data_IF_880556408484
#
_entry.id   IF_880556408484
#
_cell.length_a   1.000
_cell.length_b   1.000
_cell.length_c   1.000
_cell.angle_alpha   90.00
_cell.angle_beta   90.00
_cell.angle_gamma   90.00
#
_symmetry.space_group_name_H-M   'P 1'
#
loop_
_entity.id
_entity.type
_entity.pdbx_description
1 polymer ?
#
# COMPACT_ATOMS: atom_id res chain seq x y z
N UNK A 1 -21.05 58.91 -8.46
CA UNK A 1 -20.85 57.98 -7.35
C UNK A 1 -20.96 56.67 -8.17
N UNK A 2 -19.24 55.88 -8.85
CA UNK A 2 -19.35 54.84 -9.22
C UNK A 2 -19.17 54.25 -7.53
N UNK A 3 -20.20 52.79 -7.80
CA UNK A 3 -20.23 51.92 -6.76
C UNK A 3 -19.34 50.81 -7.27
N UNK A 4 -17.88 50.84 -6.80
CA UNK A 4 -16.72 49.98 -6.52
C UNK A 4 -17.32 48.15 -6.22
N UNK A 5 -18.14 47.76 -6.86
CA UNK A 5 -18.27 46.18 -6.59
C UNK A 5 -17.06 45.36 -6.13
N UNK A 6 -16.47 45.86 -4.95
CA UNK A 6 -15.64 44.64 -4.54
C UNK A 6 -15.78 43.41 -4.36
N UNK A 7 -15.80 42.44 -5.47
CA UNK A 7 -16.59 40.83 -5.12
C UNK A 7 -15.00 40.85 -4.21
N UNK A 8 -15.49 40.27 -2.60
CA UNK A 8 -14.27 39.47 -2.01
C UNK A 8 -15.24 38.17 -2.23
N UNK A 9 -13.92 37.45 -3.47
CA UNK A 9 -13.91 36.33 -3.61
C UNK A 9 -13.33 36.15 -2.30
N UNK A 10 -13.83 35.22 -1.28
CA UNK A 10 -13.48 34.78 -0.55
C UNK A 10 -12.90 33.02 -1.52
N UNK A 11 -11.38 33.04 -1.65
CA UNK A 11 -10.70 31.88 -2.04
C UNK A 11 -10.56 31.08 -0.76
N UNK A 12 -11.48 30.61 -1.06
CA UNK A 12 -11.88 28.61 -0.36
C UNK A 12 -11.01 28.06 -0.82
N UNK A 13 -9.78 27.89 0.19
CA UNK A 13 -8.75 26.85 0.05
C UNK A 13 -9.31 25.85 0.29
N UNK A 14 -9.31 24.77 -0.44
CA UNK A 14 -9.44 23.36 -0.29
C UNK A 14 -8.38 22.97 1.01
N UNK A 15 -8.76 21.80 1.20
CA UNK A 15 -8.13 21.39 2.37
C UNK A 15 -7.41 20.25 1.51
N UNK A 16 -5.73 20.49 2.16
CA UNK A 16 -4.76 19.57 1.13
C UNK A 16 -5.08 18.11 1.41
N UNK A 17 -4.74 17.22 0.43
CA UNK A 17 -5.16 15.81 0.39
C UNK A 17 -3.43 15.36 0.07
N UNK A 18 -3.13 13.99 0.25
CA UNK A 18 -2.22 13.16 0.16
C UNK A 18 -2.75 11.96 0.14
N UNK A 19 -2.28 11.36 -1.65
CA UNK A 19 -2.85 9.83 -1.42
C UNK A 19 -0.85 9.28 -1.63
N UNK A 20 -1.49 7.73 -0.65
CA UNK A 20 -0.46 7.25 -0.63
C UNK A 20 -0.90 5.92 -1.24
N UNK A 21 -0.02 5.54 -2.04
CA UNK A 21 -0.77 4.35 -2.89
C UNK A 21 -0.51 3.13 -2.11
N UNK A 22 -0.84 1.75 -2.40
CA UNK A 22 -0.33 0.43 -2.35
C UNK A 22 0.66 -0.04 -2.51
N UNK A 23 1.60 -1.15 -2.13
CA UNK A 23 3.05 -1.77 -2.23
C UNK A 23 2.51 -1.99 -4.22
N UNK A 24 3.09 -2.09 -4.85
CA UNK A 24 3.45 -2.20 -6.55
C UNK A 24 2.34 -1.30 -7.00
N UNK A 25 2.39 -0.28 -6.58
CA UNK A 25 1.28 0.91 -6.70
C UNK A 25 1.95 2.22 -7.17
N UNK A 26 3.08 1.80 -7.00
CA UNK A 26 4.04 3.06 -6.99
C UNK A 26 4.87 2.93 -8.29
N UNK A 27 4.90 3.87 -9.47
CA UNK A 27 5.86 3.47 -10.67
C UNK A 27 7.53 3.72 -9.88
N UNK A 28 8.22 2.31 -10.24
CA UNK A 28 9.77 2.79 -9.92
C UNK A 28 10.38 3.47 -11.42
N UNK A 29 11.66 4.02 -11.52
CA UNK A 29 12.32 3.75 -12.52
C UNK A 29 14.04 3.38 -11.84
N UNK A 30 14.92 3.49 -12.68
CA UNK A 30 16.04 2.31 -12.38
C UNK A 30 17.35 3.63 -12.89
N UNK A 31 18.26 3.64 -12.37
CA UNK A 31 19.83 4.13 -12.99
C UNK A 31 20.40 2.49 -11.92
N UNK A 32 21.26 2.16 -13.25
CA UNK A 32 21.96 1.34 -13.41
C UNK A 32 23.06 0.70 -14.04
N UNK A 33 24.33 0.53 -13.46
CA UNK A 33 25.58 0.15 -14.51
C UNK A 33 25.78 -1.60 -14.27
N UNK A 34 24.67 -2.15 -13.55
CA UNK A 34 24.81 -3.56 -13.03
C UNK A 34 24.55 -4.35 -14.57
N UNK A 35 25.22 -5.35 -14.85
CA UNK A 35 25.46 -6.65 -15.67
C UNK A 35 25.02 -7.75 -15.34
N UNK A 36 24.56 -7.89 -14.50
CA UNK A 36 24.21 -9.61 -14.19
C UNK A 36 24.15 -10.79 -15.08
N UNK A 37 23.76 -10.52 -16.25
CA UNK A 37 23.70 -11.85 -17.35
C UNK A 37 24.63 -10.30 -18.46
N UNK A 38 25.65 -11.83 -19.30
CA UNK A 38 25.83 -10.67 -20.87
C UNK A 38 24.79 -10.06 -21.65
N UNK A 39 23.65 -10.29 -21.47
CA UNK A 39 22.53 -10.11 -22.55
C UNK A 39 21.54 -8.87 -21.32
N UNK A 40 22.13 -8.62 -20.53
CA UNK A 40 21.65 -7.29 -19.86
C UNK A 40 21.93 -5.60 -20.10
N UNK A 41 21.31 -5.49 -20.44
CA UNK A 41 21.62 -3.36 -20.49
C UNK A 41 22.97 -3.39 -19.94
N UNK A 42 24.31 -2.46 -20.85
CA UNK A 42 25.32 -2.53 -20.21
C UNK A 42 25.12 -1.14 -19.04
N UNK A 43 24.01 0.02 -19.44
CA UNK A 43 24.15 0.99 -18.45
C UNK A 43 22.33 1.73 -18.82
N UNK A 44 21.56 1.66 -17.92
CA UNK A 44 19.86 2.26 -17.80
C UNK A 44 20.80 3.77 -16.77
N UNK A 45 19.74 4.79 -17.74
CA UNK A 45 19.44 5.63 -17.09
C UNK A 45 17.99 6.31 -16.91
N UNK A 46 17.63 6.10 -15.88
CA UNK A 46 15.86 6.57 -15.72
C UNK A 46 15.14 5.77 -16.44
N UNK A 47 14.94 4.45 -16.40
CA UNK A 47 13.96 3.76 -16.89
C UNK A 47 13.16 3.14 -16.21
N UNK A 48 11.68 2.99 -16.55
CA UNK A 48 11.19 2.82 -16.05
C UNK A 48 11.12 1.28 -16.14
N UNK A 49 11.10 0.75 -14.66
CA UNK A 49 11.39 -0.50 -14.91
C UNK A 49 9.66 -1.73 -14.32
N UNK A 50 8.78 -1.20 -13.38
CA UNK A 50 7.55 -1.54 -13.19
C UNK A 50 6.68 -1.13 -13.28
N UNK A 51 5.53 -1.26 -14.41
CA UNK A 51 5.29 -2.95 -15.05
C UNK A 51 6.25 -2.29 -16.32
N UNK A 52 7.30 -2.76 -17.16
CA UNK A 52 7.40 -2.69 -18.40
C UNK A 52 7.57 -3.76 -19.01
N UNK A 53 6.32 -4.33 -20.24
CA UNK A 53 6.39 -5.26 -20.54
C UNK A 53 7.22 -6.65 -21.17
N UNK A 54 8.02 -5.60 -21.98
CA UNK A 54 9.29 -6.53 -22.91
C UNK A 54 10.08 -6.87 -22.03
N UNK A 55 10.16 -6.51 -20.32
CA UNK A 55 11.09 -7.30 -19.72
C UNK A 55 10.18 -8.08 -18.50
N UNK A 56 9.20 -8.49 -18.92
CA UNK A 56 8.55 -9.43 -18.54
C UNK A 56 8.93 -11.12 -18.84
N UNK A 57 9.52 -10.77 -20.15
CA UNK A 57 9.62 -12.18 -20.83
C UNK A 57 11.30 -12.22 -21.39
N UNK A 58 11.69 -13.81 -21.31
CA UNK A 58 13.14 -13.76 -21.40
C UNK A 58 13.53 -13.18 -22.40
N UNK A 59 14.86 -13.41 -22.84
CA UNK A 59 15.99 -13.42 -21.14
C UNK A 59 16.17 -12.41 -20.30
N UNK A 60 14.92 -10.62 -20.74
CA UNK A 60 14.97 -9.73 -20.11
C UNK A 60 14.81 -9.75 -18.33
N UNK A 61 13.46 -10.61 -18.44
CA UNK A 61 13.20 -11.14 -16.96
C UNK A 61 14.25 -11.05 -15.61
N UNK A 62 15.13 -12.02 -15.95
CA UNK A 62 16.22 -12.51 -15.47
C UNK A 62 17.15 -11.06 -14.94
N UNK A 63 16.74 -10.01 -15.85
CA UNK A 63 17.68 -8.55 -15.57
C UNK A 63 17.14 -7.71 -14.53
N UNK A 64 15.59 -7.89 -14.90
CA UNK A 64 15.17 -6.52 -14.06
C UNK A 64 14.30 -7.42 -13.12
N UNK A 65 14.47 -8.12 -12.60
CA UNK A 65 14.03 -9.01 -11.43
C UNK A 65 15.40 -9.17 -10.66
N UNK A 66 16.58 -9.11 -11.09
CA UNK A 66 18.18 -8.90 -10.46
C UNK A 66 17.74 -6.91 -9.85
N UNK A 67 17.74 -6.11 -10.82
CA UNK A 67 17.67 -5.13 -10.95
C UNK A 67 16.77 -4.68 -9.60
N UNK A 68 15.75 -4.91 -9.60
CA UNK A 68 14.74 -4.92 -8.58
C UNK A 68 14.63 -5.84 -7.29
N UNK A 69 15.94 -6.43 -6.85
CA UNK A 69 16.14 -7.27 -5.97
C UNK A 69 16.58 -6.11 -4.81
N UNK A 70 16.00 -6.53 -3.21
CA UNK A 70 17.45 -6.21 -2.21
C UNK A 70 17.80 -6.69 -1.65
N UNK A 71 18.53 -6.05 -1.08
CA UNK A 71 20.08 -6.31 -0.43
C UNK A 71 20.02 -5.71 1.54
N UNK A 72 20.60 -6.33 1.86
CA UNK A 72 21.22 -5.87 3.11
C UNK A 72 22.89 -4.73 2.46
N UNK A 73 22.64 -3.64 3.19
CA UNK A 73 24.26 -3.02 3.39
C UNK A 73 25.05 -3.52 4.20
N UNK A 74 26.26 -4.17 4.01
CA UNK A 74 26.86 -4.93 4.77
C UNK A 74 27.39 -4.27 6.15
N UNK A 75 27.26 -3.26 6.50
CA UNK A 75 27.83 -2.29 7.27
C UNK A 75 27.13 -1.15 7.99
N UNK A 76 25.72 -1.11 7.71
CA UNK A 76 24.91 -0.58 8.38
C UNK A 76 23.57 -1.52 8.51
N UNK A 77 23.87 -2.16 8.13
CA UNK A 77 22.54 -3.68 8.03
C UNK A 77 21.34 -3.21 7.42
N UNK A 78 20.74 -1.92 6.80
CA UNK A 78 19.65 -1.49 6.27
C UNK A 78 19.43 -2.07 4.89
N UNK A 79 18.29 -1.89 4.47
CA UNK A 79 17.72 -2.80 3.12
C UNK A 79 18.30 -1.33 2.12
N UNK A 80 18.90 -1.87 0.80
CA UNK A 80 19.35 -1.17 -0.08
C UNK A 80 18.83 -1.91 -1.38
N UNK A 81 19.31 -1.22 -2.33
CA UNK A 81 18.93 -1.68 -3.58
C UNK A 81 20.43 -2.12 -4.51
N UNK A 82 20.50 -3.49 -5.32
CA UNK A 82 21.68 -3.53 -5.43
C UNK A 82 22.60 -2.27 -5.91
N UNK A 83 23.95 -3.51 -5.85
CA UNK A 83 25.55 -2.77 -5.67
C UNK A 83 25.44 -2.30 -7.00
N UNK A 84 25.79 -0.72 -7.80
CA UNK A 84 25.61 0.42 -8.96
C UNK A 84 24.26 0.05 -9.47
N UNK A 85 23.04 -0.04 -8.35
CA UNK A 85 21.75 0.37 -8.91
C UNK A 85 20.96 0.95 -7.30
N UNK A 86 20.55 2.06 -8.67
CA UNK A 86 19.40 3.36 -7.78
C UNK A 86 18.08 2.94 -7.96
N UNK A 87 17.18 2.43 -7.46
CA UNK A 87 15.66 2.88 -7.79
C UNK A 87 14.91 3.88 -7.08
N UNK A 88 14.09 4.79 -7.85
CA UNK A 88 13.58 5.87 -7.29
C UNK A 88 11.81 5.55 -7.78
N UNK A 89 11.29 6.45 -6.91
CA UNK A 89 9.88 6.62 -7.46
C UNK A 89 9.41 7.83 -8.28
N UNK A 90 8.40 7.96 -8.94
CA UNK A 90 8.09 8.97 -10.26
C UNK A 90 7.38 10.20 -9.68
N UNK A 91 7.74 11.13 -9.39
CA UNK A 91 6.75 12.37 -9.20
C UNK A 91 6.04 12.61 -8.03
N UNK A 92 6.70 12.75 -6.86
CA UNK A 92 6.83 12.56 -5.48
C UNK A 92 6.59 14.17 -5.06
N UNK A 93 4.66 14.26 -4.38
CA UNK A 93 4.27 15.08 -4.45
C UNK A 93 3.39 15.71 -5.93
N UNK A 94 3.53 14.96 -6.86
CA UNK A 94 2.75 15.16 -8.02
C UNK A 94 1.29 13.90 -7.75
N UNK A 95 0.79 13.31 -9.17
CA UNK A 95 0.36 12.09 -9.31
C UNK A 95 -0.03 11.08 -9.85
N UNK A 96 1.65 11.56 -11.19
CA UNK A 96 1.85 10.78 -12.54
C UNK A 96 2.09 9.43 -11.84
N UNK A 97 2.74 9.82 -10.45
CA UNK A 97 3.63 8.37 -10.47
C UNK A 97 2.82 7.55 -10.10
N UNK A 98 1.54 7.32 -9.77
CA UNK A 98 0.37 6.68 -9.18
C UNK A 98 -1.11 6.19 -10.04
N UNK A 99 -0.86 7.31 -11.25
CA UNK A 99 -2.23 6.99 -12.14
C UNK A 99 -2.24 5.90 -12.88
N UNK A 100 -1.23 5.19 -13.17
CA UNK A 100 -1.09 3.86 -13.42
C UNK A 100 0.64 3.38 -13.67
N UNK A 101 0.75 1.99 -13.20
CA UNK A 101 1.49 1.35 -12.94
C UNK A 101 2.71 0.92 -14.40
N UNK A 102 1.96 0.67 -15.15
CA UNK A 102 2.30 0.07 -16.90
C UNK A 102 2.94 1.35 -17.51
N UNK A 103 2.94 0.89 -19.15
CA UNK A 103 3.22 1.79 -20.42
C UNK A 103 2.43 2.37 -20.33
N UNK A 104 2.36 3.88 -21.01
CA UNK A 104 1.19 4.93 -21.45
C UNK A 104 0.83 4.31 -22.45
N UNK A 105 -0.45 4.56 -23.28
CA UNK A 105 -1.03 3.98 -24.06
C UNK A 105 -1.74 5.33 -24.26
N UNK A 106 -2.19 5.95 -25.40
CA UNK A 106 -3.28 7.22 -25.47
C UNK A 106 -3.10 8.12 -24.85
N UNK A 107 -2.10 8.67 -23.87
CA UNK A 107 -2.67 9.27 -22.52
C UNK A 107 -2.94 8.67 -21.17
N UNK A 108 -3.22 7.17 -21.71
CA UNK A 108 -3.72 6.29 -20.26
C UNK A 108 -2.72 5.16 -19.96
N UNK A 109 -2.32 5.19 -18.93
CA UNK A 109 -1.84 4.26 -18.07
C UNK A 109 -1.88 3.00 -17.78
N UNK A 110 -1.54 1.97 -18.10
CA UNK A 110 -2.20 0.14 -17.95
C UNK A 110 -1.01 -0.24 -17.48
N UNK A 111 -2.07 -0.94 -16.11
CA UNK A 111 -2.83 -0.93 -15.79
C UNK A 111 -3.03 0.48 -14.84
N UNK A 112 -4.16 1.25 -14.84
CA UNK A 112 -5.26 1.61 -14.13
C UNK A 112 -4.84 1.66 -12.66
N UNK A 113 -4.60 2.66 -12.19
CA UNK A 113 -4.43 2.36 -10.42
C UNK A 113 -5.18 3.26 -9.74
N UNK A 114 -5.26 4.78 -9.65
CA UNK A 114 -5.76 5.58 -8.77
C UNK A 114 -6.43 7.07 -9.55
N UNK A 115 -6.73 6.44 -10.92
CA UNK A 115 -7.29 7.59 -11.89
C UNK A 115 -8.48 7.89 -11.62
N UNK A 116 -9.73 7.36 -10.75
CA UNK A 116 -10.62 7.53 -10.76
C UNK A 116 -10.97 8.81 -9.49
N UNK A 117 -9.97 7.98 -8.55
CA UNK A 117 -10.27 8.76 -6.90
C UNK A 117 -9.49 10.59 -7.61
N UNK A 118 -8.34 10.31 -8.37
CA UNK A 118 -7.50 11.51 -8.66
C UNK A 118 -8.44 12.41 -9.50
N UNK A 119 -9.15 12.07 -10.09
CA UNK A 119 -10.31 12.67 -11.47
C UNK A 119 -11.31 13.06 -10.26
N UNK A 120 -11.71 12.43 -9.38
CA UNK A 120 -13.26 13.11 -8.88
C UNK A 120 -12.55 14.23 -8.33
N UNK A 121 -11.48 14.57 -7.56
CA UNK A 121 -11.20 15.24 -6.99
C UNK A 121 -10.72 16.65 -7.95
N UNK A 122 -10.13 16.50 -9.04
CA UNK A 122 -9.89 17.36 -10.08
C UNK A 122 -11.34 17.94 -10.57
N UNK A 123 -12.25 17.14 -10.65
CA UNK A 123 -13.61 17.73 -11.39
C UNK A 123 -14.32 18.09 -10.61
N UNK A 124 -13.68 18.48 -9.13
CA UNK A 124 -14.46 19.86 -8.25
C UNK A 124 -12.97 20.96 -8.05
N UNK A 125 -12.58 21.04 -8.53
CA UNK A 125 -11.74 21.88 -8.42
C UNK A 125 -10.40 21.83 -7.83
N UNK A 126 -9.55 20.65 -7.63
CA UNK A 126 -8.60 20.39 -7.11
C UNK A 126 -7.30 20.75 -7.74
N UNK A 127 -6.40 21.41 -7.86
CA UNK A 127 -5.41 21.10 -8.28
C UNK A 127 -4.20 20.14 -7.65
N UNK A 128 -3.20 19.88 -8.67
CA UNK A 128 -1.98 18.56 -8.56
C UNK A 128 -1.18 19.82 -8.29
N UNK A 129 -0.24 19.32 -7.07
CA UNK A 129 1.19 19.89 -6.55
C UNK A 129 0.82 21.75 -6.11
N UNK A 130 -1.09 21.60 -5.89
CA UNK A 130 -1.42 22.88 -4.91
C UNK A 130 -2.32 22.05 -3.63
N UNK A 131 -2.95 21.26 -4.11
CA UNK A 131 -4.08 21.06 -2.81
C UNK A 131 -4.09 19.34 -3.24
N UNK A 132 -3.64 19.07 -4.19
CA UNK A 132 -3.80 17.82 -4.27
C UNK A 132 -2.47 16.75 -4.93
N UNK A 133 -1.95 16.27 -3.39
CA UNK A 133 -0.37 15.67 -3.88
C UNK A 133 -0.21 14.33 -3.82
N UNK A 134 0.28 13.46 -4.15
CA UNK A 134 0.63 12.06 -4.07
C UNK A 134 2.36 11.52 -3.10
N UNK A 135 2.27 11.06 -2.65
CA UNK A 135 3.38 10.49 -2.26
C UNK A 135 3.79 8.71 -2.41
N UNK A 136 4.34 8.44 -3.76
CA UNK A 136 5.20 7.29 -4.04
C UNK A 136 5.93 7.35 -3.17
N UNK A 137 6.45 5.76 -3.06
CA UNK A 137 6.90 5.18 -2.30
C UNK A 137 7.75 4.10 -2.93
N UNK A 138 8.95 3.38 -2.94
CA UNK A 138 9.86 1.79 -3.04
C UNK A 138 9.04 0.74 -2.52
N UNK A 139 8.40 0.15 -2.81
CA UNK A 139 7.69 -0.88 -2.10
C UNK A 139 8.18 -2.05 -2.03
N UNK A 140 9.37 -2.42 -2.44
CA UNK A 140 10.10 -3.14 -2.14
C UNK A 140 10.67 -2.93 -1.38
N UNK A 141 10.74 -2.26 -0.22
CA UNK A 141 10.95 -2.32 1.20
C UNK A 141 9.93 -2.92 2.37
N UNK A 142 9.10 -2.63 1.71
CA UNK A 142 7.65 -2.85 2.18
C UNK A 142 7.75 -2.02 3.57
N UNK A 143 7.30 -2.34 4.60
CA UNK A 143 7.03 -1.22 5.59
C UNK A 143 8.46 -0.44 6.40
N UNK A 144 9.20 -1.45 6.34
CA UNK A 144 10.77 -0.57 6.54
C UNK A 144 11.41 0.34 5.35
N UNK A 145 10.75 1.45 5.31
CA UNK A 145 11.02 1.84 4.50
C UNK A 145 12.05 3.18 4.80
N UNK A 146 13.37 3.93 4.36
CA UNK A 146 14.22 4.42 4.51
C UNK A 146 14.02 5.80 5.33
N UNK A 147 14.80 6.49 6.51
CA UNK A 147 13.82 7.55 7.06
C UNK A 147 14.06 8.76 5.86
N UNK A 148 14.46 8.71 4.89
CA UNK A 148 14.16 9.74 3.78
C UNK A 148 12.93 10.07 3.51
N UNK A 149 12.08 8.57 3.29
CA UNK A 149 11.05 8.84 2.78
C UNK A 149 10.18 9.30 3.92
N UNK A 150 10.22 8.93 5.27
CA UNK A 150 9.70 9.41 6.21
C UNK A 150 9.72 10.91 6.17
N UNK A 151 10.80 11.64 6.05
CA UNK A 151 11.07 13.10 6.18
C UNK A 151 10.48 13.47 5.29
N UNK A 152 10.74 13.30 4.07
CA UNK A 152 10.13 13.76 2.61
C UNK A 152 8.68 13.86 2.85
N UNK A 153 7.64 13.03 3.53
CA UNK A 153 6.33 12.63 3.49
C UNK A 153 6.23 13.72 4.56
N UNK A 154 6.47 13.87 5.90
CA UNK A 154 6.85 14.53 6.94
C UNK A 154 6.84 16.50 5.90
N UNK A 155 7.49 16.60 5.30
CA UNK A 155 8.02 17.80 4.64
C UNK A 155 6.81 18.24 3.45
N UNK A 156 6.56 17.10 3.14
CA UNK A 156 5.04 16.78 1.94
C UNK A 156 4.07 17.74 2.49
N UNK A 157 3.83 16.64 4.03
CA UNK A 157 2.72 17.38 4.81
C UNK A 157 2.57 18.80 4.95
N UNK A 158 3.77 19.27 5.66
CA UNK A 158 3.81 20.42 5.89
C UNK A 158 4.25 21.72 5.07
N UNK A 159 4.63 21.00 3.94
CA UNK A 159 4.14 21.81 2.64
C UNK A 159 2.90 22.55 2.30
N UNK A 160 2.06 20.97 2.01
CA UNK A 160 0.79 21.01 1.91
C UNK A 160 0.12 22.06 2.69
N UNK A 161 0.31 21.74 4.10
CA UNK A 161 -0.29 22.79 4.72
C UNK A 161 -0.30 24.53 5.20
N UNK A 162 1.33 24.71 4.28
CA UNK A 162 1.51 26.23 4.45
C UNK A 162 0.95 26.57 3.03
N UNK A 163 0.90 26.00 2.44
CA UNK A 163 0.36 26.84 0.88
C UNK A 163 -0.75 26.75 0.92
N UNK A 164 -1.53 25.88 1.66
CA UNK A 164 -3.36 26.00 1.93
C UNK A 164 -3.58 26.83 3.07
N UNK A 165 -3.41 28.01 3.15
CA UNK A 165 -3.50 28.73 4.54
C UNK A 165 -3.28 28.24 5.61
N UNK A 166 -2.57 27.25 6.15
CA UNK A 166 -2.61 26.53 7.11
C UNK A 166 -3.38 25.38 7.49
N UNK A 167 -4.46 25.07 6.54
CA UNK A 167 -5.32 23.64 6.23
C UNK A 167 -4.44 22.43 6.64
N UNK A 168 -5.32 21.85 7.35
CA UNK A 168 -5.03 20.96 8.18
C UNK A 168 -4.93 19.85 7.00
N UNK A 169 -4.40 18.67 6.46
CA UNK A 169 -3.92 17.83 5.51
C UNK A 169 -4.97 16.54 6.05
N UNK A 170 -5.55 16.12 4.73
CA UNK A 170 -6.04 14.86 4.37
C UNK A 170 -5.36 13.92 4.11
N UNK A 171 -5.36 13.00 4.62
CA UNK A 171 -4.17 11.70 4.15
C UNK A 171 -5.37 10.54 3.31
N UNK A 172 -5.08 10.22 1.98
CA UNK A 172 -5.48 9.18 1.33
C UNK A 172 -5.10 8.13 1.27
N UNK A 173 -5.14 6.68 2.05
CA UNK A 173 -4.57 5.67 1.45
C UNK A 173 -4.82 4.78 1.33
N UNK A 174 -4.42 3.69 0.83
CA UNK A 174 -5.03 2.57 0.32
C UNK A 174 -3.65 1.28 0.61
N UNK A 175 -4.36 0.32 0.88
CA UNK A 175 -3.71 -1.21 1.07
C UNK A 175 -2.84 -1.19 2.12
N UNK A 176 -1.26 -1.60 1.39
CA UNK A 176 -0.33 -1.35 2.29
C UNK A 176 0.16 -0.01 2.61
N UNK A 177 0.01 1.16 1.93
CA UNK A 177 0.10 2.47 1.84
C UNK A 177 -0.70 2.96 2.81
N UNK A 178 -1.77 2.10 3.19
CA UNK A 178 -2.49 2.76 4.40
C UNK A 178 -2.05 2.09 6.03
N UNK A 179 -1.58 0.99 5.56
CA UNK A 179 -0.77 0.12 6.85
C UNK A 179 0.51 1.42 7.07
N UNK A 180 1.46 1.79 5.92
CA UNK A 180 2.57 2.49 5.95
C UNK A 180 1.95 4.13 6.53
N UNK A 181 1.44 4.71 6.09
CA UNK A 181 0.67 5.90 6.52
C UNK A 181 0.21 6.20 7.82
N UNK A 182 -0.51 5.02 8.36
CA UNK A 182 -1.17 4.88 9.59
C UNK A 182 0.42 4.48 10.58
N UNK A 183 1.43 3.95 10.27
CA UNK A 183 2.54 3.40 10.84
C UNK A 183 3.16 4.71 11.21
N UNK A 184 3.33 5.78 10.03
CA UNK A 184 3.90 6.69 9.67
C UNK A 184 3.69 7.91 10.75
N UNK A 185 2.32 8.28 11.08
CA UNK A 185 1.60 9.09 11.76
C UNK A 185 1.66 8.63 13.40
N UNK A 186 1.11 7.06 13.60
CA UNK A 186 1.26 6.84 15.25
C UNK A 186 2.23 6.56 15.76
N UNK A 187 3.87 6.00 14.69
CA UNK A 187 4.97 5.58 15.28
C UNK A 187 5.80 6.60 15.25
N UNK A 188 6.04 6.97 14.09
CA UNK A 188 7.02 7.93 13.58
C UNK A 188 6.72 9.67 14.47
N UNK A 189 5.41 10.15 14.45
CA UNK A 189 4.91 11.18 14.81
C UNK A 189 4.44 12.01 15.90
N UNK A 190 4.66 13.12 16.65
CA UNK A 190 3.97 13.07 18.17
C UNK A 190 2.23 13.56 17.73
N UNK A 191 2.09 13.74 18.87
CA UNK A 191 0.44 13.90 18.79
C UNK A 191 0.46 15.74 18.67
N UNK A 192 1.14 16.04 19.20
CA UNK A 192 1.20 17.93 18.56
C UNK A 192 1.73 18.08 17.54
N UNK A 193 2.13 16.87 16.32
CA UNK A 193 2.60 17.57 15.24
C UNK A 193 1.01 16.97 14.44
N UNK A 194 0.35 15.50 14.95
CA UNK A 194 -0.73 15.32 14.26
C UNK A 194 -1.46 16.42 14.34
N UNK A 195 -1.83 16.90 15.84
CA UNK A 195 -3.13 17.72 16.25
C UNK A 195 -2.63 18.61 14.98
N UNK A 196 -1.31 19.39 15.12
CA UNK A 196 -1.59 20.47 13.76
C UNK A 196 -1.54 20.38 12.70
N UNK A 197 -0.95 19.11 12.15
CA UNK A 197 -1.22 19.32 10.28
C UNK A 197 -1.87 18.46 10.03
N UNK A 198 -2.70 17.34 10.59
CA UNK A 198 -3.91 16.03 10.28
C UNK A 198 -4.89 16.21 10.48
N UNK A 199 -5.96 16.52 9.02
CA UNK A 199 -7.36 16.83 9.77
C UNK A 199 -8.16 15.20 9.56
N UNK A 200 -7.51 14.75 8.86
CA UNK A 200 -8.19 13.36 8.98
C UNK A 200 -6.94 11.81 8.15
N UNK A 201 -7.17 10.60 8.37
CA UNK A 201 -7.08 9.69 7.67
C UNK A 201 -7.73 8.64 7.00
N UNK A 202 -7.96 8.48 5.59
CA UNK A 202 -9.04 7.59 4.95
C UNK A 202 -7.93 6.29 4.48
N UNK A 203 -7.95 5.38 5.30
CA UNK A 203 -7.69 4.31 4.97
C UNK A 203 -8.43 3.23 4.01
N UNK A 204 -8.10 3.39 2.62
CA UNK A 204 -8.76 1.71 2.09
C UNK A 204 -8.08 0.73 1.79
N UNK A 205 -9.14 -0.63 2.54
CA UNK A 205 -8.32 -1.67 2.34
C UNK A 205 -7.08 -1.88 3.22
N UNK A 206 -6.71 -1.06 4.63
CA UNK A 206 -5.78 -1.34 5.26
C UNK A 206 -5.03 -2.74 5.06
N UNK A 207 -3.92 -3.21 5.12
CA UNK A 207 -3.23 -4.22 4.99
C UNK A 207 -2.76 -4.62 6.50
N UNK A 208 -4.12 -4.61 7.70
CA UNK A 208 -3.61 -4.66 8.88
C UNK A 208 -3.53 -6.50 9.30
N UNK A 209 -4.59 -6.90 8.43
CA UNK A 209 -4.98 -8.43 9.07
C UNK A 209 -3.44 -8.98 8.01
N UNK A 210 -2.99 -8.83 7.32
CA UNK A 210 -2.02 -9.34 5.93
C UNK A 210 -2.93 -10.44 5.55
N UNK A 211 -2.54 -10.86 4.07
CA UNK A 211 -2.80 -11.77 3.19
C UNK A 211 -2.14 -13.01 3.04
N UNK A 212 -3.28 -14.18 2.58
CA UNK A 212 -2.75 -15.75 3.00
C UNK A 212 -1.50 -15.56 1.34
N UNK A 213 -1.80 -14.46 0.12
CA UNK A 213 -1.01 -14.78 -1.31
C UNK A 213 0.37 -14.18 -0.54
N UNK A 214 1.01 -13.06 0.63
CA UNK A 214 2.12 -12.74 0.70
C UNK A 214 2.65 -13.74 1.52
N UNK A 215 1.81 -14.98 2.27
CA UNK A 215 2.38 -16.11 2.59
C UNK A 215 3.21 -17.25 1.68
N UNK A 216 1.95 -17.73 0.76
CA UNK A 216 2.24 -18.07 -0.86
C UNK A 216 3.19 -17.59 -1.60
N UNK A 217 3.32 -16.66 -1.50
CA UNK A 217 4.83 -16.11 -2.32
C UNK A 217 5.51 -16.20 -1.88
N UNK A 218 6.20 -16.49 -0.76
CA UNK A 218 7.02 -16.64 0.29
C UNK A 218 7.49 -18.32 0.24
N UNK A 219 6.38 -19.09 0.71
CA UNK A 219 6.34 -20.63 0.48
C UNK A 219 6.15 -21.05 -1.07
N UNK A 220 6.32 -20.82 -1.94
CA UNK A 220 6.43 -21.21 -3.08
C UNK A 220 7.83 -20.24 -4.09
N UNK A 221 8.06 -19.06 -3.21
CA UNK A 221 8.83 -18.30 -3.77
C UNK A 221 8.70 -17.79 -5.91
N UNK A 222 7.59 -17.59 -5.62
CA UNK A 222 6.97 -17.38 -7.02
C UNK A 222 6.43 -16.15 -6.45
N UNK A 223 6.21 -15.22 -7.74
CA UNK A 223 4.94 -14.55 -7.94
C UNK A 223 3.37 -14.82 -7.74
N UNK A 224 2.46 -14.63 -7.09
CA UNK A 224 0.81 -14.59 -6.87
C UNK A 224 1.21 -14.70 -8.56
N UNK A 225 -0.05 -15.85 -8.86
CA UNK A 225 -0.56 -16.15 -10.44
C UNK A 225 0.48 -16.71 -10.99
N UNK A 226 1.84 -16.67 -10.87
CA UNK A 226 2.97 -17.13 -11.86
C UNK A 226 3.51 -18.40 -11.34
N UNK A 227 3.02 -19.67 -12.57
CA UNK A 227 3.63 -20.29 -11.97
C UNK A 227 4.93 -21.22 -12.00
N UNK A 228 5.82 -20.11 -12.80
CA UNK A 228 7.24 -20.72 -13.16
C UNK A 228 7.92 -20.54 -11.71
N UNK A 229 8.96 -21.11 -11.75
CA UNK A 229 9.89 -20.58 -10.67
C UNK A 229 11.57 -20.71 -11.78
N UNK A 230 12.24 -20.37 -11.09
CA UNK A 230 13.81 -19.92 -11.96
C UNK A 230 14.20 -18.72 -10.77
N UNK A 231 15.66 -18.98 -10.21
CA UNK A 231 16.81 -18.60 -9.61
C UNK A 231 16.27 -16.84 -9.46
N UNK A 232 16.54 -16.08 -10.37
CA UNK A 232 16.11 -15.00 -9.98
C UNK A 232 14.87 -14.39 -9.49
N UNK A 233 14.07 -14.86 -9.98
CA UNK A 233 12.49 -14.64 -9.19
C UNK A 233 12.30 -14.98 -8.05
N UNK A 234 13.33 -16.32 -7.41
CA UNK A 234 13.13 -16.96 -5.94
C UNK A 234 13.94 -15.53 -5.51
N UNK A 235 15.09 -15.45 -5.59
CA UNK A 235 15.74 -14.18 -5.25
C UNK A 235 15.12 -12.72 -4.62
N UNK A 236 14.17 -12.27 -6.20
CA UNK A 236 13.37 -10.98 -6.09
C UNK A 236 12.14 -11.33 -4.62
N UNK A 237 11.54 -12.37 -4.95
CA UNK A 237 10.63 -12.72 -4.18
C UNK A 237 10.90 -12.76 -2.91
N UNK A 238 12.13 -13.59 -2.22
CA UNK A 238 12.43 -13.84 -1.32
C UNK A 238 12.98 -12.51 -0.80
N UNK A 239 13.34 -11.30 -1.50
CA UNK A 239 13.66 -9.83 -0.94
C UNK A 239 12.99 -9.21 -1.11
N UNK A 240 11.72 -9.39 -1.21
CA UNK A 240 10.24 -8.46 -0.71
C UNK A 240 9.94 -8.26 0.35
N UNK A 241 10.29 -6.69 0.85
CA UNK A 241 9.66 -6.38 1.97
C UNK A 241 8.12 -5.83 2.12
N UNK A 242 7.36 -6.09 1.13
CA UNK A 242 6.41 -6.20 1.36
C UNK A 242 5.41 -7.48 0.97
N UNK A 243 6.05 -8.31 0.48
CA UNK A 243 5.86 -9.97 0.85
C UNK A 243 5.72 -10.24 2.70
N UNK A 244 7.12 -9.76 2.96
CA UNK A 244 7.63 -9.70 4.11
C UNK A 244 6.58 -9.07 5.41
N UNK A 245 6.08 -8.31 5.20
CA UNK A 245 5.48 -6.91 5.95
C UNK A 245 4.05 -7.87 5.81
N UNK A 246 3.22 -8.41 5.05
CA UNK A 246 1.98 -8.71 4.37
C UNK A 246 1.68 -9.68 4.98
N UNK A 247 2.23 -11.48 5.50
CA UNK A 247 2.39 -12.34 5.89
C UNK A 247 0.50 -11.92 6.73
N UNK A 248 -0.30 -12.88 6.98
CA UNK A 248 -1.26 -13.15 8.15
C UNK A 248 -0.85 -12.39 9.35
N UNK A 249 -1.08 -11.93 10.00
CA UNK A 249 -0.79 -10.91 10.97
C UNK A 249 -1.34 -12.09 12.70
N UNK A 250 -0.01 -12.35 12.97
CA UNK A 250 0.00 -13.21 14.04
C UNK A 250 -0.58 -13.10 15.55
N UNK A 251 -0.62 -11.80 16.00
CA UNK A 251 -1.64 -11.42 16.94
C UNK A 251 -3.43 -11.89 16.39
N UNK A 252 -3.53 -11.33 15.18
CA UNK A 252 -4.98 -11.21 15.16
C UNK A 252 -5.51 -12.73 14.41
N UNK A 253 -4.44 -13.59 14.06
CA UNK A 253 -4.77 -15.20 13.37
C UNK A 253 -4.12 -15.76 15.01
N UNK A 254 -4.14 -15.41 16.19
CA UNK A 254 -3.57 -16.41 17.28
C UNK A 254 -4.21 -17.37 17.19
N UNK A 255 -5.83 -17.70 17.44
CA UNK A 255 -6.65 -18.70 16.92
C UNK A 255 -7.26 -19.18 15.78
N UNK A 256 -6.72 -19.03 14.80
CA UNK A 256 -7.28 -19.27 13.53
C UNK A 256 -5.89 -20.28 12.71
N UNK A 257 -6.72 -21.15 12.25
CA UNK A 257 -5.83 -22.28 11.74
C UNK A 257 -5.92 -22.05 10.31
N UNK A 258 -3.85 -21.18 9.84
CA UNK A 258 -3.56 -20.42 8.63
C UNK A 258 -3.00 -21.62 7.73
N UNK A 259 -2.34 -23.15 8.44
CA UNK A 259 -1.89 -23.63 7.82
C UNK A 259 -2.38 -24.99 8.43
N UNK A 260 -2.50 -26.06 7.23
CA UNK A 260 -2.85 -27.81 7.87
C UNK A 260 -1.51 -28.23 6.97
N UNK A 261 -0.85 -28.40 8.12
CA UNK A 261 0.21 -29.64 7.89
C UNK A 261 0.16 -30.92 7.33
N UNK A 262 1.27 -31.70 6.86
CA UNK A 262 0.89 -33.42 5.86
C UNK A 262 0.07 -34.16 7.06
N UNK A 263 1.20 -34.10 8.57
CA UNK A 263 0.26 -34.66 9.72
C UNK A 263 -0.63 -34.70 10.04
N UNK A 264 -1.52 -33.18 9.83
CA UNK A 264 -2.92 -32.96 9.87
C UNK A 264 -2.85 -32.09 11.09
N UNK A 265 -1.50 -31.75 11.47
CA UNK A 265 -1.78 -30.52 12.56
C UNK A 265 -2.38 -29.20 12.36
N UNK A 266 -3.18 -28.45 12.78
CA UNK A 266 -3.16 -26.60 12.64
C UNK A 266 -2.13 -25.93 12.96
N UNK A 267 -1.92 -25.15 12.63
CA UNK A 267 -0.76 -24.11 12.78
C UNK A 267 -1.64 -22.63 12.56
N UNK A 268 -1.16 -21.34 13.81
CA UNK A 268 -1.42 -20.81 13.19
C UNK A 268 -0.71 -19.20 13.30
N UNK A 269 -1.18 -17.69 13.04
CA UNK A 269 -0.61 -16.94 12.68
C UNK A 269 0.97 -16.89 13.38
N UNK A 270 1.19 -17.18 14.16
CA UNK A 270 2.81 -17.01 15.10
C UNK A 270 3.62 -17.99 14.35
N UNK A 271 2.92 -19.09 13.85
CA UNK A 271 3.87 -20.13 13.34
C UNK A 271 4.35 -20.00 11.94
N UNK A 272 3.39 -19.18 11.30
CA UNK A 272 3.95 -19.21 9.74
C UNK A 272 5.06 -19.02 9.80
N UNK A 273 5.54 -17.99 10.04
CA UNK A 273 7.40 -17.40 9.81
C UNK A 273 8.04 -18.73 10.23
N UNK A 274 7.89 -19.12 10.94
CA UNK A 274 8.81 -20.20 12.35
C UNK A 274 8.62 -21.31 11.26
N UNK A 275 7.47 -21.89 10.43
CA UNK A 275 7.17 -23.52 9.31
C UNK A 275 8.42 -22.63 8.30
N UNK A 276 8.19 -21.17 7.37
CA UNK A 276 8.91 -20.93 6.96
C UNK A 276 10.70 -20.38 6.77
N UNK A 277 11.00 -20.40 8.40
CA UNK A 277 12.44 -20.43 7.93
C UNK A 277 12.61 -22.53 8.30
N UNK A 278 12.30 -23.35 9.51
CA UNK A 278 12.22 -24.49 10.01
C UNK A 278 12.42 -25.07 8.01
N UNK A 279 11.49 -24.78 6.95
CA UNK A 279 11.53 -25.28 6.21
C UNK A 279 12.62 -24.85 4.68
N UNK A 280 13.38 -24.32 5.12
CA UNK A 280 14.50 -23.17 4.04
C UNK A 280 13.58 -22.65 3.09
N UNK A 281 12.48 -21.63 3.31
CA UNK A 281 12.10 -21.32 2.05
C UNK A 281 12.67 -20.12 1.95
N UNK A 282 13.39 -19.23 3.18
CA UNK A 282 14.07 -18.47 2.79
C UNK A 282 15.93 -18.47 3.16
N UNK A 283 16.58 -18.17 1.73
CA UNK A 283 18.23 -18.33 2.07
C UNK A 283 18.31 -17.27 3.40
N UNK A 284 19.82 -17.54 4.17
CA UNK A 284 20.13 -16.61 5.50
C UNK A 284 20.11 -15.26 5.31
N UNK A 285 20.32 -14.75 4.41
CA UNK A 285 20.62 -13.52 3.67
C UNK A 285 19.11 -12.85 3.69
N UNK A 286 18.08 -13.88 3.20
CA UNK A 286 16.92 -13.51 2.49
C UNK A 286 16.11 -13.06 3.95
N UNK A 287 16.17 -14.15 5.15
CA UNK A 287 15.77 -13.83 6.20
C UNK A 287 16.38 -12.76 7.36
N UNK A 288 17.24 -13.06 7.31
CA UNK A 288 17.67 -11.06 7.41
C UNK A 288 17.00 -10.24 7.18
N UNK A 289 16.41 -9.86 5.74
CA UNK A 289 15.84 -8.62 5.19
C UNK A 289 14.51 -9.35 5.37
N UNK A 290 14.02 -9.99 5.98
CA UNK A 290 12.51 -10.66 6.51
C UNK A 290 12.06 -10.28 7.65
N UNK A 291 13.10 -10.40 8.58
CA UNK A 291 12.99 -9.88 10.31
C UNK A 291 12.79 -8.63 10.00
N UNK A 292 13.30 -7.45 9.15
CA UNK A 292 13.22 -6.00 8.88
C UNK A 292 11.55 -5.51 8.60
N UNK A 293 11.01 -6.84 8.08
CA UNK A 293 9.85 -6.73 8.05
C UNK A 293 8.41 -7.21 9.01
N UNK A 294 8.97 -8.36 9.03
CA UNK A 294 7.80 -9.46 10.01
C UNK A 294 7.72 -9.00 11.52
N UNK A 295 8.49 -8.12 11.72
CA UNK A 295 8.01 -7.11 13.25
C UNK A 295 6.62 -6.91 13.19
N UNK A 296 6.56 -5.88 11.42
CA UNK A 296 5.18 -5.69 11.73
C UNK A 296 3.92 -6.49 11.83
N UNK A 297 4.29 -7.75 11.05
CA UNK A 297 3.15 -8.33 11.55
C UNK A 297 3.06 -9.08 13.04
N UNK A 298 3.48 -9.06 14.18
CA UNK A 298 3.39 -9.28 15.45
C UNK A 298 2.89 -8.19 16.15
N UNK A 299 2.19 -6.99 15.41
CA UNK A 299 1.53 -5.81 16.39
C UNK A 299 0.29 -5.46 15.80
N UNK A 300 -0.68 -5.37 16.20
CA UNK A 300 -2.17 -4.48 15.97
C UNK A 300 -1.53 -3.24 15.65
N UNK A 301 -2.67 -2.48 15.07
CA UNK A 301 -2.51 -1.08 14.29
C UNK A 301 -3.04 0.00 16.03
N UNK A 302 -1.73 0.46 16.37
CA UNK A 302 -2.49 1.60 17.47
C UNK A 302 -3.57 2.43 16.98
N UNK A 303 -4.50 2.74 18.52
CA UNK A 303 -5.32 4.00 18.24
C UNK A 303 -5.10 5.00 17.73
N UNK A 304 -6.20 5.38 17.01
CA UNK A 304 -5.45 7.07 16.56
C UNK A 304 -5.74 8.39 17.43
N UNK A 305 -5.42 8.87 17.70
CA UNK A 305 -5.91 10.07 18.00
C UNK A 305 -6.13 11.80 16.72
N UNK A 306 -6.45 11.12 15.99
CA UNK A 306 -6.77 12.10 14.85
C UNK A 306 -8.41 11.32 14.35
N UNK A 307 -9.26 12.01 13.57
CA UNK A 307 -10.21 11.85 12.65
C UNK A 307 -9.90 10.46 11.42
N UNK A 308 -10.23 8.95 11.60
CA UNK A 308 -10.48 8.34 10.78
C UNK A 308 -11.62 7.72 9.77
N UNK A 309 -11.04 7.59 8.37
CA UNK A 309 -12.51 6.72 7.73
C UNK A 309 -11.88 5.51 7.28
N UNK A 310 -12.69 4.51 7.24
CA UNK A 310 -11.99 3.11 6.66
C UNK A 310 -12.89 2.29 5.58
N UNK A 311 -13.11 2.08 4.73
CA UNK A 311 -13.48 2.12 3.37
C UNK A 311 -12.71 0.68 3.47
N UNK A 312 -13.35 -0.48 3.68
CA UNK A 312 -13.24 -2.19 3.53
C UNK A 312 -14.16 -3.05 2.82
N UNK A 313 -14.29 -4.15 2.52
CA UNK A 313 -14.90 -5.37 2.16
C UNK A 313 -14.27 -6.67 2.24
N UNK A 314 -15.52 -6.95 3.45
CA UNK A 314 -15.44 -8.21 4.19
C UNK A 314 -16.11 -9.48 3.58
N UNK A 315 -16.86 -8.97 2.59
CA UNK A 315 -18.06 -10.24 2.02
C UNK A 315 -17.26 -11.30 0.71
N UNK A 316 -16.06 -11.27 0.85
CA UNK A 316 -15.17 -11.56 -0.35
C UNK A 316 -14.62 -12.93 0.35
N UNK A 317 -14.88 -14.32 -0.37
CA UNK A 317 -13.66 -15.48 0.39
C UNK A 317 -12.67 -15.23 -0.36
N UNK A 318 -11.72 -15.12 1.10
CA UNK A 318 -10.43 -14.72 0.68
C UNK A 318 -9.28 -15.14 1.49
N UNK A 319 -8.56 -15.81 0.61
CA UNK A 319 -7.35 -16.83 0.72
C UNK A 319 -6.54 -16.57 1.78
N UNK A 320 -5.95 -16.77 2.99
CA UNK A 320 -5.33 -16.57 4.06
C UNK A 320 -4.24 -17.72 4.33
N UNK A 321 -4.46 -18.86 4.26
CA UNK A 321 -3.99 -20.05 5.02
C UNK A 321 -3.67 -21.13 4.11
N UNK A 322 -2.69 -22.39 4.11
CA UNK A 322 -2.77 -23.39 3.08
C UNK A 322 -3.17 -24.57 3.73
N UNK A 323 -3.50 -25.94 3.02
CA UNK A 323 -3.43 -27.10 3.40
C UNK A 323 -2.25 -27.33 2.28
N UNK A 324 -1.52 -28.06 3.15
CA UNK A 324 -0.15 -29.07 2.43
C UNK A 324 -0.50 -30.75 2.03
N UNK A 325 -0.68 -30.93 0.93
CA UNK A 325 -0.48 -32.60 1.39
C UNK A 325 1.15 -33.51 1.35
N UNK A 326 2.05 -32.30 1.70
CA UNK A 326 2.89 -32.55 1.58
C UNK A 326 4.10 -31.51 1.72
N UNK A 327 5.38 -30.94 2.09
CA UNK A 327 6.01 -30.14 2.51
C UNK A 327 6.89 -29.15 1.38
N UNK A 328 6.39 -30.12 0.22
CA UNK A 328 6.65 -29.25 -0.96
C UNK A 328 5.32 -29.38 -1.92
N UNK A 329 4.56 -29.09 -1.27
CA UNK A 329 3.04 -28.93 -1.93
C UNK A 329 2.98 -27.15 -2.37
N UNK A 330 2.66 -27.56 -3.24
CA UNK A 330 1.92 -25.80 -3.54
C UNK A 330 0.61 -25.34 -2.75
N UNK A 331 0.39 -26.10 -1.98
CA UNK A 331 -0.97 -26.28 -0.99
C UNK A 331 -2.39 -25.64 -1.39
N UNK A 332 -3.42 -26.27 -0.87
CA UNK A 332 -4.33 -25.13 -0.72
C UNK A 332 -5.10 -24.27 -0.39
N UNK A 333 -6.14 -23.42 -0.82
CA UNK A 333 -5.66 -21.95 0.24
C UNK A 333 -7.28 -22.78 1.14
N UNK A 334 -6.89 -21.89 2.60
CA UNK A 334 -7.96 -21.87 3.64
C UNK A 334 -8.64 -20.29 3.37
N UNK A 335 -9.79 -20.55 3.22
CA UNK A 335 -10.43 -19.12 3.32
C UNK A 335 -10.90 -18.28 4.31
N UNK A 336 -10.58 -17.29 4.71
CA UNK A 336 -11.79 -16.48 5.74
C UNK A 336 -12.52 -15.24 4.83
N UNK A 337 -12.92 -14.43 5.49
CA UNK A 337 -13.54 -13.12 5.12
C UNK A 337 -12.08 -11.82 4.93
N UNK A 338 -12.40 -11.37 4.03
CA UNK A 338 -12.14 -10.16 2.99
C UNK A 338 -12.29 -9.51 1.89
N UNK A 339 -11.35 -9.45 1.22
CA UNK A 339 -11.69 -8.79 -0.25
C UNK A 339 -10.75 -9.37 -1.43
N UNK A 340 -10.91 -10.88 -1.56
CA UNK A 340 -10.46 -11.52 -2.06
C UNK A 340 -8.77 -11.32 -2.39
N UNK A 341 -7.85 -10.27 -1.86
CA UNK A 341 -6.70 -10.39 -1.32
C UNK A 341 -6.17 -9.73 0.32
N UNK A 342 -6.79 -9.34 0.64
CA UNK A 342 -6.48 -9.22 2.40
C UNK A 342 -7.44 -9.87 3.20
N UNK A 343 -7.51 -10.05 4.50
CA UNK A 343 -8.31 -10.20 5.09
C UNK A 343 -9.04 -8.97 5.79
N UNK A 344 -10.33 -9.08 6.85
CA UNK A 344 -10.32 -8.24 7.17
C UNK A 344 -10.55 -8.50 8.76
N UNK A 345 -9.87 -9.26 9.19
CA UNK A 345 -10.29 -9.34 10.94
C UNK A 345 -9.59 -8.76 11.63
N UNK A 346 -8.37 -7.83 11.27
CA UNK A 346 -8.18 -6.49 12.29
C UNK A 346 -8.82 -4.89 11.57
N UNK A 347 -9.58 -5.49 10.74
CA UNK A 347 -10.16 -4.14 10.14
C UNK A 347 -11.04 -3.77 10.84
N UNK A 348 -11.99 -5.05 10.87
CA UNK A 348 -13.31 -5.50 11.82
C UNK A 348 -13.25 -4.77 13.00
N UNK A 349 -11.89 -5.51 13.77
CA UNK A 349 -11.40 -5.20 15.31
C UNK A 349 -10.88 -3.87 15.60
N UNK A 350 -10.92 -2.66 14.51
CA UNK A 350 -10.51 -1.83 14.60
C UNK A 350 -11.39 -0.71 14.82
N UNK A 351 -12.61 -0.88 13.96
CA UNK A 351 -13.84 -0.46 13.84
C UNK A 351 -15.09 -0.84 15.11
N UNK A 352 -14.59 -1.79 15.44
CA UNK A 352 -15.46 -1.98 17.43
C UNK A 352 -14.62 -1.29 18.14
N UNK A 353 -13.28 -1.39 18.13
CA UNK A 353 -12.84 -0.95 19.35
C UNK A 353 -11.75 0.78 19.54
N UNK A 354 -11.90 1.54 18.06
CA UNK A 354 -11.19 2.81 18.04
C UNK A 354 -12.45 3.88 18.58
N UNK A 355 -13.69 3.47 18.62
CA UNK A 355 -14.47 4.39 18.60
C UNK A 355 -14.11 5.10 19.99
N UNK A 356 -13.86 6.41 20.27
CA UNK A 356 -13.52 7.37 21.37
C UNK A 356 -14.15 8.52 21.42
N UNK A 357 -14.15 9.07 22.53
CA UNK A 357 -14.93 10.45 22.55
C UNK A 357 -13.87 11.61 21.87
N UNK A 358 -13.48 12.64 20.98
CA UNK A 358 -13.12 13.16 20.11
C UNK A 358 -12.99 13.19 19.06
N UNK A 359 -12.67 12.00 18.49
CA UNK A 359 -12.43 11.33 17.82
C UNK A 359 -13.19 10.87 16.59
N UNK A 360 -13.43 11.26 15.40
CA UNK A 360 -14.32 10.65 14.58
C UNK A 360 -14.05 9.38 14.09
N UNK A 361 -14.86 8.21 14.10
CA UNK A 361 -14.26 6.84 13.23
C UNK A 361 -15.54 6.85 12.13
N UNK A 362 -15.27 6.47 11.13
CA UNK A 362 -16.24 5.93 9.92
C UNK A 362 -15.74 4.83 9.32
N UNK A 363 -16.84 4.06 8.87
CA UNK A 363 -16.27 2.20 8.75
C UNK A 363 -17.38 2.10 7.81
N UNK A 364 -16.66 2.06 6.80
CA UNK A 364 -18.03 1.25 5.56
C UNK A 364 -17.18 -0.14 4.59
N UNK A 365 -17.98 -1.06 5.67
CA UNK A 365 -17.75 -2.72 4.91
C UNK A 365 -18.94 -2.69 3.66
N UNK A 366 -18.13 -2.68 2.66
CA UNK A 366 -18.72 -2.91 1.63
C UNK A 366 -19.81 -3.91 1.35
N UNK A 367 -19.38 -5.20 1.79
CA UNK A 367 -19.89 -6.68 2.00
C UNK A 367 -20.73 -7.35 1.16
N UNK A 368 -20.22 -7.33 -0.70
CA UNK A 368 -20.07 -7.53 -1.27
C UNK A 368 -19.21 -8.52 -2.43
N UNK A 369 -19.19 -9.70 -2.68
CA UNK A 369 -18.64 -10.15 -3.98
C UNK A 369 -18.88 -9.77 -4.99
N UNK A 370 -19.29 -8.74 -5.76
CA UNK A 370 -19.48 -8.01 -6.64
C UNK A 370 -17.34 -7.78 -7.32
N UNK A 371 -16.98 -8.45 -8.60
CA UNK A 371 -15.87 -8.06 -8.78
C UNK A 371 -15.55 -6.52 -8.70
N UNK A 372 -16.30 -5.72 -8.59
CA UNK A 372 -15.94 -4.75 -8.65
C UNK A 372 -15.48 -4.25 -7.34
N UNK A 373 -15.65 -4.37 -6.24
CA UNK A 373 -15.45 -4.40 -4.95
C UNK A 373 -14.51 -5.09 -4.27
N UNK A 374 -13.55 -5.95 -5.42
CA UNK A 374 -12.85 -6.99 -5.06
C UNK A 374 -11.58 -6.11 -4.61
N UNK A 375 -10.66 -6.15 -4.11
CA UNK A 375 -9.21 -5.69 -3.46
C UNK A 375 -8.94 -4.47 -4.76
N UNK A 376 -8.72 -5.12 -5.69
CA UNK A 376 -7.91 -4.79 -6.86
C UNK A 376 -8.91 -3.13 -7.24
N UNK A 377 -9.92 -3.70 -7.42
CA UNK A 377 -10.84 -2.66 -8.07
C UNK A 377 -11.88 -1.82 -7.48
N UNK A 378 -11.56 -1.94 -5.65
CA UNK A 378 -12.29 -0.91 -4.93
C UNK A 378 -12.06 0.65 -5.45
N UNK A 379 -10.60 0.76 -5.68
CA UNK A 379 -10.48 2.00 -5.80
C UNK A 379 -10.36 2.49 -7.79
N UNK A 380 -11.24 1.48 -8.52
CA UNK A 380 -11.74 1.96 -9.63
C UNK A 380 -13.33 2.41 -9.57
N UNK A 381 -13.88 2.17 -8.57
CA UNK A 381 -15.73 1.93 -8.87
C UNK A 381 -15.84 3.70 -8.13
N UNK A 382 -16.02 4.01 -9.04
CA UNK A 382 -16.61 6.07 -9.16
C UNK A 382 -17.53 6.33 -7.82
N UNK A 383 -18.52 4.67 -7.17
CA UNK A 383 -19.02 4.99 -6.31
C UNK A 383 -18.57 4.97 -4.93
N UNK A 384 -16.84 4.38 -5.05
CA UNK A 384 -16.55 4.45 -4.02
C UNK A 384 -15.52 5.69 -3.76
N UNK A 385 -14.93 6.19 -4.97
CA UNK A 385 -14.40 7.46 -5.01
C UNK A 385 -15.60 8.52 -4.36
N UNK A 386 -16.80 8.79 -4.64
CA UNK A 386 -17.78 9.38 -4.38
C UNK A 386 -17.79 9.70 -2.92
N UNK A 387 -17.93 8.50 -2.62
CA UNK A 387 -18.35 8.50 -0.85
C UNK A 387 -16.82 8.59 0.16
N UNK A 388 -15.83 7.96 -0.56
CA UNK A 388 -14.44 8.76 0.49
C UNK A 388 -14.46 10.43 -0.23
N UNK A 389 -14.65 11.13 -1.19
CA UNK A 389 -14.41 12.50 -1.64
C UNK A 389 -15.51 12.98 -0.15
N UNK A 390 -16.44 12.31 -0.27
CA UNK A 390 -17.79 13.01 0.67
C UNK A 390 -17.06 13.31 2.12
N UNK A 391 -16.29 12.16 2.96
CA UNK A 391 -15.90 12.28 3.83
C UNK A 391 -14.82 13.08 4.19
N UNK A 392 -13.80 12.97 3.18
CA UNK A 392 -13.22 14.49 2.65
C UNK A 392 -12.99 15.59 3.24
N UNK A 393 -14.01 15.96 1.98
CA UNK A 393 -14.02 17.35 1.39
C UNK A 393 -15.93 17.82 1.94
N UNK A 394 -16.21 18.25 2.39
CA UNK A 394 -17.56 18.69 3.11
C UNK A 394 -18.04 19.75 1.78
N UNK A 395 -18.99 18.82 1.27
CA UNK A 395 -19.47 19.02 -0.07
C UNK A 395 -20.52 20.36 0.19
N UNK A 396 -20.16 21.74 0.31
CA UNK A 396 -20.92 22.36 0.21
C UNK A 396 -21.97 22.79 -1.38
N UNK A 397 -23.15 22.21 -1.21
CA UNK A 397 -24.08 21.88 -1.86
C UNK A 397 -24.76 22.94 -1.70
N UNK A 398 -24.82 24.34 -1.92
CA UNK A 398 -26.36 24.88 -1.85
C UNK A 398 -27.14 24.89 -0.57
N UNK A 399 -26.93 25.03 0.63
CA UNK A 399 -28.07 24.96 1.67
C UNK A 399 -28.55 23.49 1.87
N UNK A 400 -28.16 22.33 1.19
CA UNK A 400 -28.88 20.98 1.20
C UNK A 400 -27.86 19.88 1.88
N UNK A 401 -27.78 19.30 3.01
CA UNK A 401 -26.93 18.12 3.00
C UNK A 401 -27.60 17.19 2.59
N UNK A 402 -27.06 16.68 1.27
CA UNK A 402 -27.83 15.59 0.85
C UNK A 402 -26.82 14.23 1.58
N UNK A 403 -28.01 12.93 2.07
CA UNK A 403 -27.13 12.15 2.65
C UNK A 403 -27.44 11.94 4.43
N UNK A 404 -28.15 13.12 4.55
CA UNK A 404 -29.17 12.59 6.12
C UNK A 404 -29.86 10.95 6.06
N UNK A 405 -30.58 10.71 4.56
CA UNK A 405 -31.12 9.73 4.48
C UNK A 405 -31.00 8.73 3.66
N UNK A 406 -30.91 7.27 3.83
CA UNK A 406 -30.36 5.96 2.89
C UNK A 406 -28.68 5.89 2.85
N UNK A 407 -28.28 5.90 3.87
CA UNK A 407 -27.02 4.40 3.64
C UNK A 407 -27.16 3.47 4.97
#
# INVERSE_FOLDING_TARGET
MLFLSLLLHSVFSFKPIIIIPSHFGSRLHTNTTRRPYWYCPKSLNNRHVWIRVRDLFPPFVHCVLDYLTVELDPKTGNLTSRHNTTISTVDFGGVSGIKGIGPEYFGKYLPVNYEEYIKSFLEIGYEVRKDLFSAPYDWRYGLEQPDEYFEQLQQLIEHAYRINQNSKVAILAHGHGATLAHMFLTDRMTADWRKKFIDSSTYVAPSWSGSGQAFFALWRLRFPFVHVRFNSLRRFVGSLGAFHSQIPNSVAYANTTLLISPDGKNHTGDELIDILKKHGKLTPEQLEIAEKNFKYTKVLPKRPDFNVNILYNSGVPTPLGLHLRNWTDVGMPIYGRGDSLMGSKVIDWACDNWRTAGVQLRCHDVFSDERKYHHRYLLKTPEMAHLIRSWIVKEYHNGKNAFSEEL
#
